data_IF_250682274501
#
_entry.id   IF_250682274501
#
_cell.length_a   1.000
_cell.length_b   1.000
_cell.length_c   1.000
_cell.angle_alpha   90.00
_cell.angle_beta   90.00
_cell.angle_gamma   90.00
#
_symmetry.space_group_name_H-M   'P 1'
#
loop_
_entity.id
_entity.type
_entity.pdbx_description
1 polymer ?
#
# COMPACT_ATOMS: atom_id res chain seq x y z
N UNK A 1 -9.55 -0.85 -13.51
CA UNK A 1 -8.68 0.34 -12.69
C UNK A 1 -9.26 0.23 -11.18
N UNK A 2 -7.99 0.19 -10.26
CA UNK A 2 -8.91 0.48 -9.04
C UNK A 2 -8.70 2.02 -8.89
N UNK A 3 -9.83 2.64 -8.60
CA UNK A 3 -10.41 4.21 -8.05
C UNK A 3 -9.62 4.56 -6.34
N UNK A 4 -9.20 5.81 -6.43
CA UNK A 4 -8.93 6.27 -5.12
C UNK A 4 -9.94 6.50 -4.64
N UNK A 5 -10.05 6.19 -3.12
CA UNK A 5 -11.44 5.86 -1.85
C UNK A 5 -10.56 7.45 -0.94
N UNK A 6 -11.91 8.16 -1.06
CA UNK A 6 -11.65 9.39 0.07
C UNK A 6 -11.74 8.56 1.39
N UNK A 7 -10.81 8.65 2.40
CA UNK A 7 -10.61 8.33 4.20
C UNK A 7 -12.08 7.96 4.79
N UNK A 8 -13.11 9.31 4.35
CA UNK A 8 -14.27 9.79 5.11
C UNK A 8 -15.61 9.03 4.32
N UNK A 9 -15.07 8.71 3.13
CA UNK A 9 -16.19 7.80 2.60
C UNK A 9 -16.16 6.41 2.53
N UNK A 10 -14.98 5.64 3.10
CA UNK A 10 -14.95 4.67 3.77
C UNK A 10 -13.40 4.14 4.10
N UNK A 11 -13.28 3.35 4.47
CA UNK A 11 -11.39 3.04 5.65
C UNK A 11 -11.30 1.81 4.82
N UNK A 12 -10.13 1.40 4.45
CA UNK A 12 -9.94 -0.01 4.33
C UNK A 12 -10.15 -1.45 5.42
N UNK A 13 -10.39 -2.45 4.64
CA UNK A 13 -10.81 -3.18 5.81
C UNK A 13 -9.44 -4.62 5.73
N UNK A 14 -9.33 -5.63 6.06
CA UNK A 14 -8.46 -6.84 5.98
C UNK A 14 -8.30 -6.88 4.48
N UNK A 15 -10.13 -6.98 3.60
CA UNK A 15 -10.42 -7.64 2.16
C UNK A 15 -9.96 -6.89 1.38
N UNK A 16 -9.33 -5.64 1.91
CA UNK A 16 -8.49 -4.65 0.46
C UNK A 16 -7.70 -4.68 0.23
N UNK A 17 -6.71 -5.32 1.43
CA UNK A 17 -5.20 -5.25 1.69
C UNK A 17 -4.47 -6.33 1.02
N UNK A 18 -3.55 -6.80 0.56
CA UNK A 18 -2.50 -7.48 -0.25
C UNK A 18 -2.22 -8.33 0.89
N UNK A 19 -1.22 -9.50 0.34
CA UNK A 19 -1.20 -10.57 1.29
C UNK A 19 -0.05 -10.68 3.03
N UNK A 20 0.15 -9.30 2.61
CA UNK A 20 1.01 -8.83 3.75
C UNK A 20 -0.04 -7.37 4.58
N UNK A 21 -1.16 -7.62 4.16
CA UNK A 21 -2.26 -6.55 4.83
C UNK A 21 -1.81 -4.97 4.69
N UNK A 22 -1.26 -4.90 3.28
CA UNK A 22 -1.06 -3.23 2.90
C UNK A 22 -1.76 -2.80 1.74
N UNK A 23 -2.00 -1.43 2.02
CA UNK A 23 -2.60 -0.58 0.74
C UNK A 23 -1.84 0.24 0.72
N UNK A 24 -2.37 0.68 -0.61
CA UNK A 24 -2.01 2.33 -1.00
C UNK A 24 -2.36 3.29 -0.76
N UNK A 25 -1.77 4.46 -0.18
CA UNK A 25 -2.31 5.63 0.52
C UNK A 25 -1.45 6.76 -0.11
N UNK A 26 -2.45 7.83 -0.28
CA UNK A 26 -1.90 8.81 -0.60
C UNK A 26 -1.94 10.04 1.04
N UNK A 27 -0.76 10.12 0.93
CA UNK A 27 -0.29 11.10 2.36
C UNK A 27 0.24 12.28 1.96
N UNK A 28 -0.42 13.45 2.56
CA UNK A 28 -0.67 14.90 2.68
C UNK A 28 0.62 15.41 2.05
N UNK A 29 1.36 15.19 2.90
CA UNK A 29 2.72 15.38 2.75
C UNK A 29 3.93 14.65 1.82
N UNK A 30 3.79 13.38 1.99
CA UNK A 30 5.15 12.59 1.48
C UNK A 30 4.51 11.60 0.04
N UNK A 31 3.52 11.92 -0.17
CA UNK A 31 2.77 11.51 -1.75
C UNK A 31 2.63 10.20 -1.46
N UNK A 32 2.58 9.51 -2.15
CA UNK A 32 1.58 8.13 -2.24
C UNK A 32 2.74 7.00 -1.63
N UNK A 33 2.35 6.29 -0.43
CA UNK A 33 3.19 5.15 0.14
C UNK A 33 2.70 4.28 0.57
N UNK A 34 3.27 3.06 0.81
CA UNK A 34 2.09 1.74 0.80
C UNK A 34 2.01 1.80 2.92
N UNK A 35 1.03 1.22 3.23
CA UNK A 35 1.01 0.98 5.20
C UNK A 35 0.09 0.46 4.73
N UNK A 36 0.03 -0.48 6.47
CA UNK A 36 -0.99 -1.39 6.84
C UNK A 36 -2.50 -0.56 6.77
N UNK A 37 -3.25 -1.49 6.37
CA UNK A 37 -4.71 -1.03 6.20
C UNK A 37 -5.13 -0.36 7.42
N UNK A 38 -4.68 -0.94 8.75
CA UNK A 38 -5.38 -0.59 10.11
C UNK A 38 -5.05 0.92 10.14
N UNK A 39 -3.72 1.29 9.41
CA UNK A 39 -2.84 2.59 9.88
C UNK A 39 -3.83 3.95 9.57
N UNK A 40 -4.43 3.54 8.27
CA UNK A 40 -5.65 4.54 7.78
C UNK A 40 -6.02 5.60 8.95
N UNK A 41 -7.46 4.75 10.02
CA UNK A 41 -7.73 5.71 11.26
C UNK A 41 -7.25 6.26 11.87
N UNK A 42 -5.62 5.78 12.20
CA UNK A 42 -4.62 6.59 13.13
C UNK A 42 -4.05 7.78 12.51
N UNK A 43 -3.86 7.75 11.12
CA UNK A 43 -2.54 8.81 10.76
C UNK A 43 -3.84 10.25 9.94
N UNK A 44 -4.14 10.77 10.27
CA UNK A 44 -4.90 12.23 9.89
C UNK A 44 -4.61 12.52 8.70
N UNK A 45 -3.31 12.68 8.24
CA UNK A 45 -2.54 13.00 6.75
C UNK A 45 -2.54 11.61 5.82
N UNK A 46 -3.46 10.61 6.09
CA UNK A 46 -3.81 9.99 5.13
C UNK A 46 -5.33 10.14 4.72
N UNK A 47 -5.31 10.69 3.27
CA UNK A 47 -6.28 11.46 2.69
C UNK A 47 -7.27 10.20 2.08
N UNK A 48 -6.84 10.05 1.21
CA UNK A 48 -6.93 8.41 0.12
C UNK A 48 -6.44 7.27 -0.05
N UNK A 49 -6.73 6.63 -0.36
CA UNK A 49 -5.92 4.61 -0.43
C UNK A 49 -6.90 4.02 -1.73
N UNK A 50 -6.08 3.24 -2.19
CA UNK A 50 -6.98 1.98 -2.41
C UNK A 50 -6.04 0.09 -2.45
N UNK A 51 -6.41 -0.49 -2.79
CA UNK A 51 -5.94 -1.94 -3.23
C UNK A 51 -4.45 -1.46 -3.80
N UNK A 52 -3.25 -1.93 -3.13
CA UNK A 52 -1.70 -1.89 -3.59
C UNK A 52 -2.16 -2.76 -5.09
N UNK A 53 -1.58 -1.82 -6.17
CA UNK A 53 -1.33 -2.68 -7.71
C UNK A 53 -0.96 -4.00 -7.58
N UNK A 54 -1.84 -4.66 -8.49
CA UNK A 54 -1.38 -5.94 -8.69
C UNK A 54 0.32 -5.76 -8.72
N UNK A 55 1.30 -6.61 -8.37
CA UNK A 55 2.63 -6.84 -9.14
C UNK A 55 2.77 -6.90 -10.43
N UNK A 56 3.52 -6.49 -11.20
CA UNK A 56 3.91 -6.91 -12.60
C UNK A 56 4.01 -8.23 -12.22
N UNK A 57 3.55 -8.77 -13.99
CA UNK A 57 3.97 -9.79 -14.61
C UNK A 57 5.31 -10.90 -14.19
N UNK A 58 6.60 -10.12 -13.97
CA UNK A 58 7.80 -10.40 -13.72
C UNK A 58 8.15 -10.36 -12.28
N UNK A 59 7.23 -9.52 -11.26
CA UNK A 59 7.55 -9.66 -9.72
C UNK A 59 8.60 -10.78 -9.28
N UNK A 60 8.53 -11.71 -9.88
CA UNK A 60 9.43 -12.93 -9.18
C UNK A 60 10.71 -13.28 -9.48
N UNK A 61 11.24 -12.11 -9.84
CA UNK A 61 12.92 -11.85 -10.11
C UNK A 61 13.54 -10.88 -9.37
N UNK A 62 14.25 -11.19 -8.75
CA UNK A 62 14.89 -9.99 -8.19
C UNK A 62 15.42 -9.62 -6.31
N UNK A 63 15.06 -10.17 -5.46
CA UNK A 63 15.95 -10.52 -4.70
C UNK A 63 16.17 -11.43 -3.77
N UNK A 64 17.83 -12.03 -3.85
CA UNK A 64 18.62 -12.31 -4.11
C UNK A 64 19.48 -12.20 -2.56
N UNK A 65 19.49 -11.12 -1.76
CA UNK A 65 19.79 -10.39 -0.61
C UNK A 65 21.17 -10.06 -1.14
N UNK A 66 21.63 -9.35 -0.26
CA UNK A 66 22.89 -9.31 -0.65
C UNK A 66 23.89 -10.38 -0.63
N UNK A 67 24.55 -10.89 -1.92
CA UNK A 67 25.36 -11.72 -1.99
C UNK A 67 26.78 -10.93 -1.16
N UNK A 68 27.39 -11.44 -0.15
CA UNK A 68 28.65 -10.75 0.67
C UNK A 68 29.22 -11.81 -0.39
N UNK A 69 29.59 -10.84 -1.05
CA UNK A 69 31.54 -10.76 -1.88
C UNK A 69 32.36 -11.47 -0.91
N UNK A 70 33.56 -12.22 -2.08
CA UNK A 70 34.28 -13.06 -1.69
C UNK A 70 35.01 -12.69 -0.21
#
# INVERSE_FOLDING_TARGET
MAEWIHRDERLPTAEDADAYGCVLVWHTFNGHMITGWHQLPSNRYFTHWMPTPCPPENAQAGWDGIKKGP
#
